data_IF_094770558916
#
_entry.id   IF_094770558916
#
_cell.length_a   1.000
_cell.length_b   1.000
_cell.length_c   1.000
_cell.angle_alpha   90.00
_cell.angle_beta   90.00
_cell.angle_gamma   90.00
#
_symmetry.space_group_name_H-M   'P 1'
#
loop_
_entity.id
_entity.type
_entity.pdbx_description
1 polymer ?
#
# COMPACT_ATOMS: atom_id res chain seq x y z
N UNK A 1 4.76 -11.03 -12.55
CA UNK A 1 2.99 -10.77 -12.51
C UNK A 1 3.16 -8.51 -12.86
N UNK A 2 2.56 -8.37 -13.06
CA UNK A 2 2.21 -7.16 -13.82
C UNK A 2 1.28 -6.34 -12.56
N UNK A 3 1.77 -5.62 -12.00
CA UNK A 3 1.24 -4.36 -11.10
C UNK A 3 1.00 -2.75 -12.44
N UNK A 4 -0.35 -2.34 -12.27
CA UNK A 4 -0.63 -1.75 -12.81
C UNK A 4 -1.13 -0.24 -12.08
N UNK A 5 0.12 0.60 -11.82
CA UNK A 5 -0.20 1.98 -11.10
C UNK A 5 -1.54 2.88 -11.63
N UNK A 6 -1.48 2.92 -12.36
CA UNK A 6 -2.52 3.39 -12.97
C UNK A 6 -4.20 2.79 -12.00
N UNK A 7 -4.33 1.45 -12.04
CA UNK A 7 -5.36 1.40 -11.30
C UNK A 7 -5.75 1.27 -9.98
N UNK A 8 -3.78 1.36 -9.67
CA UNK A 8 -4.05 1.89 -7.90
C UNK A 8 -4.36 2.99 -7.66
N UNK A 9 -3.68 3.85 -8.37
CA UNK A 9 -4.51 5.65 -9.15
C UNK A 9 -5.80 5.46 -8.47
N UNK A 10 -6.03 5.09 -9.36
CA UNK A 10 -7.66 5.13 -9.17
C UNK A 10 -8.16 5.38 -8.45
N UNK A 11 -8.23 3.27 -7.14
CA UNK A 11 -8.33 3.37 -5.77
C UNK A 11 -8.09 4.08 -5.26
N UNK A 12 -6.84 4.44 -4.79
CA UNK A 12 -6.70 5.27 -3.82
C UNK A 12 -7.43 6.93 -4.03
N UNK A 13 -7.54 7.46 -5.15
CA UNK A 13 -8.02 8.86 -5.48
C UNK A 13 -9.83 8.56 -5.20
N UNK A 14 -9.95 7.60 -5.41
CA UNK A 14 -11.55 6.88 -4.66
C UNK A 14 -11.92 6.81 -3.36
N UNK A 15 -10.72 6.23 -2.75
CA UNK A 15 -11.14 6.18 -0.87
C UNK A 15 -10.32 7.49 -0.44
N UNK A 16 -9.79 8.22 -1.09
CA UNK A 16 -9.22 9.39 -0.58
C UNK A 16 -10.83 10.50 -0.81
N UNK A 17 -11.23 10.67 -1.76
CA UNK A 17 -12.76 10.78 -1.78
C UNK A 17 -13.44 10.89 -0.89
N UNK A 18 -14.10 9.38 -0.67
CA UNK A 18 -14.06 8.96 0.84
C UNK A 18 -14.20 9.44 1.68
N UNK A 19 -13.05 9.33 2.41
CA UNK A 19 -12.22 9.86 3.41
C UNK A 19 -12.63 11.19 3.72
N UNK A 20 -12.13 12.10 2.84
CA UNK A 20 -12.11 13.64 2.73
C UNK A 20 -13.63 13.51 3.18
N UNK A 21 -14.76 13.41 2.50
CA UNK A 21 -16.21 13.48 2.46
C UNK A 21 -16.19 13.04 4.13
N UNK A 22 -15.87 11.61 4.80
CA UNK A 22 -16.73 11.38 5.69
C UNK A 22 -16.26 11.68 6.84
N UNK A 23 -14.71 12.20 7.16
CA UNK A 23 -14.05 12.93 8.16
C UNK A 23 -13.46 14.75 8.04
N UNK A 24 -14.81 15.19 7.24
CA UNK A 24 -14.76 16.61 6.79
C UNK A 24 -13.20 17.18 6.73
N UNK A 25 -12.54 16.15 5.81
CA UNK A 25 -11.20 17.01 5.55
C UNK A 25 -11.18 17.51 3.63
N UNK A 26 -10.76 19.09 3.71
CA UNK A 26 -10.46 19.51 2.46
C UNK A 26 -8.56 18.89 2.45
N UNK A 27 -8.69 18.31 1.04
CA UNK A 27 -7.34 17.91 0.71
C UNK A 27 -7.43 19.04 -0.09
N UNK A 28 -7.81 19.52 -0.79
CA UNK A 28 -7.01 20.92 -1.64
C UNK A 28 -6.66 21.88 -0.78
N UNK A 29 -7.02 22.00 0.48
CA UNK A 29 -6.81 23.23 1.63
C UNK A 29 -5.94 22.71 2.45
N UNK A 30 -5.58 21.39 2.36
CA UNK A 30 -4.51 20.95 3.41
C UNK A 30 -3.29 21.02 2.93
N UNK A 31 -2.53 21.66 4.01
CA UNK A 31 -0.57 22.28 3.85
C UNK A 31 -0.41 21.04 3.43
N UNK A 32 0.39 20.73 2.45
CA UNK A 32 1.98 19.30 2.85
C UNK A 32 3.23 20.11 3.15
N UNK A 33 3.31 19.35 4.13
CA UNK A 33 4.30 19.78 4.76
C UNK A 33 5.59 20.05 4.20
N UNK A 34 5.96 19.06 2.98
CA UNK A 34 6.82 19.45 1.93
C UNK A 34 6.61 20.62 0.72
N UNK A 35 5.55 21.10 1.27
CA UNK A 35 5.29 22.36 -0.11
C UNK A 35 4.92 21.57 -1.07
N UNK A 36 5.00 20.28 -1.63
CA UNK A 36 4.91 19.47 -3.02
C UNK A 36 4.43 18.03 -2.59
N UNK A 37 3.01 18.12 -3.27
CA UNK A 37 2.58 16.66 -2.91
C UNK A 37 3.15 15.68 -3.93
N UNK A 38 3.82 14.45 -3.20
CA UNK A 38 4.58 13.48 -4.27
C UNK A 38 3.29 12.88 -5.23
N UNK A 39 3.53 12.21 -6.50
CA UNK A 39 2.95 11.59 -6.91
C UNK A 39 2.36 10.09 -6.81
N UNK A 40 0.81 10.26 -6.78
CA UNK A 40 1.18 8.34 -6.29
C UNK A 40 1.68 7.37 -6.72
N UNK A 41 2.06 7.43 -8.33
CA UNK A 41 3.02 6.48 -8.03
C UNK A 41 4.39 6.31 -7.74
N UNK A 42 4.73 7.36 -7.09
CA UNK A 42 5.93 7.70 -6.22
C UNK A 42 6.08 6.53 -4.89
N UNK A 43 4.77 6.63 -4.31
CA UNK A 43 3.86 5.86 -3.20
C UNK A 43 3.84 4.62 -3.89
N UNK A 44 3.77 4.31 -4.91
CA UNK A 44 3.26 2.58 -5.38
C UNK A 44 4.98 2.30 -5.33
N UNK A 45 5.98 2.68 -6.05
CA UNK A 45 7.08 1.98 -6.18
C UNK A 45 7.60 1.81 -4.66
N UNK A 46 7.22 2.71 -3.40
CA UNK A 46 7.96 2.90 -2.31
C UNK A 46 7.53 1.23 -2.14
N UNK A 47 6.13 1.47 -2.19
CA UNK A 47 4.94 0.46 -1.87
C UNK A 47 5.98 -1.40 -2.06
N UNK A 48 6.60 -1.06 -3.73
CA UNK A 48 7.07 -2.28 -4.09
C UNK A 48 8.41 -2.82 -3.70
N UNK A 49 8.83 -1.50 -3.17
CA UNK A 49 10.41 -1.39 -2.67
C UNK A 49 10.52 -2.39 -1.14
N UNK A 50 8.94 -1.83 -0.02
CA UNK A 50 8.56 -2.69 0.95
C UNK A 50 8.10 -3.48 0.75
N UNK A 51 7.40 -4.12 -0.37
CA UNK A 51 6.94 -5.67 -0.20
C UNK A 51 8.17 -6.94 -0.71
N UNK A 52 10.03 -6.27 -1.53
CA UNK A 52 10.54 -6.72 -1.78
C UNK A 52 11.40 -6.79 -0.12
N UNK A 53 11.20 -6.02 0.15
CA UNK A 53 12.72 -5.89 1.29
C UNK A 53 11.70 -6.60 2.40
N UNK A 54 10.36 -6.52 2.73
CA UNK A 54 10.10 -7.61 3.77
C UNK A 54 9.06 -8.86 3.95
N UNK A 55 9.76 -8.80 2.11
CA UNK A 55 8.83 -10.43 2.06
C UNK A 55 9.82 -10.86 1.07
N UNK A 56 11.11 -11.16 1.00
CA UNK A 56 11.87 -11.91 0.34
C UNK A 56 11.78 -13.13 0.06
N UNK A 57 10.88 -13.74 0.82
CA UNK A 57 10.47 -15.38 0.85
C UNK A 57 9.67 -15.48 -0.01
N UNK A 58 8.63 -14.49 -0.65
CA UNK A 58 7.61 -14.57 -1.19
C UNK A 58 8.02 -13.86 -2.72
N UNK A 59 8.84 -12.58 -2.40
CA UNK A 59 9.10 -11.75 -3.70
C UNK A 59 10.35 -11.43 -3.58
N UNK A 60 10.84 -11.30 -5.09
CA UNK A 60 12.49 -11.53 -5.14
C UNK A 60 12.82 -10.22 -5.60
N UNK A 61 12.40 -9.80 -6.30
CA UNK A 61 12.67 -8.00 -7.34
C UNK A 61 11.41 -7.20 -8.13
N UNK A 62 11.39 -6.41 -8.14
CA UNK A 62 10.65 -5.53 -9.53
C UNK A 62 11.52 -4.70 -10.15
N UNK A 63 10.70 -4.31 -11.56
CA UNK A 63 11.72 -3.79 -12.45
C UNK A 63 10.58 -3.16 -13.62
N UNK A 64 10.42 -2.04 -13.98
CA UNK A 64 9.41 -1.42 -15.26
C UNK A 64 9.26 -2.43 -15.92
N UNK A 65 7.89 -2.73 -15.75
CA UNK A 65 7.26 -3.62 -17.13
C UNK A 65 7.20 -2.52 -18.76
N UNK A 66 6.60 -3.26 -19.80
CA UNK A 66 6.54 -2.79 -21.12
C UNK A 66 5.16 -1.48 -20.85
N UNK A 67 4.97 -0.70 -21.03
CA UNK A 67 3.81 0.29 -21.04
C UNK A 67 4.62 1.91 -19.72
N UNK A 68 3.68 2.23 -19.77
CA UNK A 68 3.47 3.49 -18.64
C UNK A 68 3.08 3.58 -17.24
N UNK A 69 3.66 3.46 -16.28
CA UNK A 69 2.98 3.36 -14.94
C UNK A 69 3.07 1.76 -14.52
N UNK A 70 3.65 0.65 -15.31
CA UNK A 70 3.44 -0.68 -14.95
C UNK A 70 4.67 -1.40 -14.82
N UNK A 71 4.92 -2.25 -13.78
CA UNK A 71 5.83 -2.87 -13.05
C UNK A 71 5.61 -4.17 -12.87
N UNK A 72 7.00 -5.16 -13.46
CA UNK A 72 6.95 -6.43 -13.10
C UNK A 72 7.49 -6.76 -11.34
N UNK A 73 6.48 -7.49 -11.35
CA UNK A 73 7.05 -8.17 -9.23
C UNK A 73 7.58 -9.55 -9.92
N UNK A 74 8.62 -9.46 -9.07
CA UNK A 74 8.81 -10.95 -9.38
C UNK A 74 8.91 -11.46 -8.44
N UNK A 75 8.62 -13.20 -8.24
CA UNK A 75 7.88 -13.91 -7.44
C UNK A 75 9.30 -14.65 -7.20
N UNK A 76 9.31 -15.09 -5.56
CA UNK A 76 10.46 -16.12 -5.62
C UNK A 76 9.95 -17.97 -6.13
N UNK A 77 11.19 -18.37 -5.98
CA UNK A 77 10.96 -19.90 -6.41
C UNK A 77 10.08 -20.94 -5.93
N UNK A 78 8.94 -21.41 -6.44
CA UNK A 78 7.74 -22.05 -5.35
C UNK A 78 6.93 -21.32 -5.55
N UNK A 79 6.89 -19.65 -5.54
CA UNK A 79 5.86 -19.09 -5.01
C UNK A 79 4.77 -19.11 -6.41
N UNK A 80 3.50 -19.89 -5.97
CA UNK A 80 2.27 -19.43 -7.07
C UNK A 80 1.66 -18.23 -7.08
N UNK A 81 1.65 -17.60 -8.58
CA UNK A 81 1.21 -16.28 -8.57
C UNK A 81 -0.48 -15.57 -8.31
N UNK A 82 -1.14 -17.12 -8.38
CA UNK A 82 -2.91 -17.63 -8.35
C UNK A 82 -3.29 -16.78 -7.54
N UNK A 83 -3.96 -15.46 -7.65
CA UNK A 83 -4.53 -14.57 -6.45
C UNK A 83 -3.67 -13.57 -5.69
N UNK A 84 -2.29 -13.92 -5.96
CA UNK A 84 -1.78 -12.86 -5.38
C UNK A 84 -1.70 -11.42 -5.76
N UNK A 85 -2.15 -11.10 -6.73
CA UNK A 85 -2.34 -9.89 -7.69
C UNK A 85 -3.16 -9.17 -6.66
N UNK A 86 -4.27 -9.49 -6.14
CA UNK A 86 -5.72 -9.00 -5.40
C UNK A 86 -4.76 -8.14 -3.68
N UNK A 87 -4.39 -9.09 -3.28
CA UNK A 87 -3.45 -8.60 -2.08
C UNK A 87 -2.16 -8.15 -2.31
N UNK A 88 -1.50 -8.17 -3.11
CA UNK A 88 -0.56 -7.08 -3.51
C UNK A 88 -1.18 -5.41 -3.91
N UNK A 89 -2.42 -5.13 -4.29
CA UNK A 89 -2.92 -4.58 -4.91
C UNK A 89 -3.72 -3.75 -3.50
N UNK A 90 -4.14 -4.35 -2.81
CA UNK A 90 -4.66 -3.92 -1.28
C UNK A 90 -3.88 -3.44 -0.52
N UNK A 91 -2.78 -3.86 -0.45
CA UNK A 91 -1.69 -3.63 0.05
C UNK A 91 -1.24 -2.36 -0.72
N UNK A 92 -1.19 -2.07 -1.67
CA UNK A 92 -0.51 -0.82 -2.70
C UNK A 92 -1.16 0.50 -2.32
N UNK A 93 -2.60 -0.34 -2.20
CA UNK A 93 -3.34 1.18 -2.42
C UNK A 93 -3.72 1.84 -0.60
N UNK A 94 -3.86 1.08 0.23
CA UNK A 94 -3.38 1.26 1.39
C UNK A 94 -2.33 2.02 2.32
N UNK A 95 -0.68 1.53 1.39
CA UNK A 95 0.56 2.12 1.67
C UNK A 95 0.17 3.52 1.32
N UNK A 96 -0.41 3.71 -0.12
CA UNK A 96 -0.32 4.77 -0.52
C UNK A 96 -0.90 5.62 0.15
N UNK A 97 -2.17 5.41 0.69
CA UNK A 97 -3.05 6.36 1.35
C UNK A 97 -2.67 6.78 2.92
N UNK A 98 -1.45 5.91 3.50
CA UNK A 98 -1.27 6.32 4.82
C UNK A 98 -0.18 7.37 4.08
N UNK A 99 0.56 7.18 2.93
CA UNK A 99 1.77 7.60 2.61
C UNK A 99 1.22 9.13 2.48
N UNK A 100 0.16 9.28 1.58
CA UNK A 100 -0.55 10.76 1.09
C UNK A 100 -1.11 11.23 2.47
N UNK A 101 -1.55 11.01 3.62
CA UNK A 101 -2.10 11.41 4.84
C UNK A 101 -0.93 11.54 5.47
N UNK A 102 0.46 11.23 5.89
CA UNK A 102 1.57 11.36 6.47
C UNK A 102 2.47 12.89 5.55
N UNK A 103 1.46 13.03 4.60
CA UNK A 103 2.17 13.96 3.95
C UNK A 103 1.53 15.36 4.06
N UNK A 104 0.67 15.59 4.60
CA UNK A 104 -0.30 16.74 5.46
C UNK A 104 0.04 17.36 6.62
N UNK A 105 0.66 18.41 6.66
CA UNK A 105 0.88 19.22 7.81
C UNK A 105 -0.37 18.79 8.95
N UNK A 106 -1.32 18.98 8.68
CA UNK A 106 -2.86 19.04 9.99
C UNK A 106 -3.50 17.85 9.85
N UNK A 107 -3.47 16.92 9.29
CA UNK A 107 -4.10 15.21 9.57
C UNK A 107 -4.03 14.75 10.71
N UNK A 108 -5.28 14.77 11.25
CA UNK A 108 -5.22 14.17 13.05
C UNK A 108 -4.63 12.49 12.52
N UNK A 109 -3.28 12.56 13.93
CA UNK A 109 -2.51 11.68 13.83
C UNK A 109 -3.31 10.13 14.29
N UNK A 110 -4.99 10.15 14.64
CA UNK A 110 -6.35 9.20 14.52
C UNK A 110 -6.05 8.61 13.30
N UNK A 111 -6.22 9.15 12.60
CA UNK A 111 -6.59 8.55 11.03
C UNK A 111 -5.50 8.11 10.39
N UNK A 112 -4.38 8.66 10.42
CA UNK A 112 -2.91 8.45 9.95
C UNK A 112 -2.73 6.65 10.53
N UNK A 113 -3.09 6.74 12.24
CA UNK A 113 -2.33 5.72 12.90
C UNK A 113 -3.46 4.38 12.38
N UNK A 114 -4.53 4.82 12.16
CA UNK A 114 -5.94 3.79 11.19
C UNK A 114 -5.36 3.32 10.36
N UNK A 115 -4.79 4.08 9.63
CA UNK A 115 -4.36 3.75 7.52
C UNK A 115 -3.14 3.06 7.51
N UNK A 116 -2.06 2.93 9.11
CA UNK A 116 -1.11 2.89 9.25
C UNK A 116 -1.43 1.10 9.46
N UNK A 117 -2.41 0.98 10.78
CA UNK A 117 -2.57 -0.43 10.75
C UNK A 117 -2.96 -1.01 9.55
N UNK A 118 -3.60 -0.54 8.92
CA UNK A 118 -4.93 -0.94 7.63
C UNK A 118 -3.13 -1.75 6.64
N UNK A 119 -2.35 -0.89 6.61
CA UNK A 119 -1.38 -0.85 5.66
C UNK A 119 -0.64 -2.37 6.01
N UNK A 120 -0.36 -2.22 7.54
CA UNK A 120 0.49 -3.10 8.24
C UNK A 120 -0.23 -4.68 8.02
N UNK A 121 -1.61 -4.61 8.05
CA UNK A 121 -2.36 -5.40 8.15
C UNK A 121 -2.44 -6.20 6.68
N UNK A 122 -2.56 -5.67 5.70
CA UNK A 122 -2.74 -5.65 4.58
C UNK A 122 -1.58 -6.61 3.81
N UNK A 123 -0.06 -6.01 4.64
CA UNK A 123 0.84 -6.39 4.29
C UNK A 123 1.49 -8.01 4.35
N UNK A 124 0.42 -7.93 5.71
CA UNK A 124 0.76 -8.85 6.81
C UNK A 124 -0.37 -10.35 5.72
N UNK A 125 -1.57 -9.74 5.40
CA UNK A 125 -2.63 -10.97 4.64
C UNK A 125 -1.60 -11.33 3.28
N UNK A 126 -0.81 -10.18 2.82
CA UNK A 126 -0.04 -10.73 1.34
C UNK A 126 0.65 -11.66 1.84
N UNK A 127 1.49 -11.69 2.70
CA UNK A 127 2.80 -12.37 2.85
C UNK A 127 2.36 -13.67 3.10
N UNK A 128 1.01 -13.91 4.20
CA UNK A 128 0.54 -15.21 4.98
C UNK A 128 -0.02 -15.37 3.63
N UNK A 129 -0.85 -15.04 2.59
CA UNK A 129 -1.20 -15.62 1.29
C UNK A 129 -0.52 -16.34 0.21
N UNK A 130 0.55 -15.31 0.18
CA UNK A 130 1.67 -15.81 -1.01
C UNK A 130 2.29 -17.37 -0.39
N UNK A 131 2.74 -17.46 1.12
CA UNK A 131 3.21 -18.52 1.10
C UNK A 131 2.09 -19.94 1.88
N UNK A 132 1.17 -19.86 1.85
CA UNK A 132 0.10 -20.80 2.50
C UNK A 132 -1.49 -20.76 0.86
N UNK A 133 -1.51 -20.02 0.77
CA UNK A 133 -2.56 -19.47 -0.50
C UNK A 133 -3.90 -19.66 0.49
N UNK A 134 -3.74 -19.41 1.47
CA UNK A 134 -5.05 -18.57 2.38
C UNK A 134 -5.65 -17.83 3.04
N UNK A 135 -6.76 -16.63 3.16
CA UNK A 135 -6.46 -15.48 4.76
C UNK A 135 -6.26 -16.18 5.93
N UNK A 136 -5.34 -15.41 6.17
CA UNK A 136 -4.85 -15.56 8.14
C UNK A 136 -5.94 -15.24 8.66
N UNK A 137 -6.02 -16.27 9.81
CA UNK A 137 -7.30 -15.87 10.96
C UNK A 137 -7.02 -15.00 11.34
N UNK A 138 -7.73 -14.37 12.63
CA UNK A 138 -7.63 -13.31 13.75
C UNK A 138 -6.45 -13.60 14.79
N UNK A 139 -5.80 -14.27 14.83
CA UNK A 139 -4.57 -15.10 15.84
C UNK A 139 -3.24 -14.00 14.60
N UNK A 140 -3.17 -14.64 13.75
CA UNK A 140 -2.21 -13.99 12.73
C UNK A 140 -2.39 -12.30 12.53
N UNK A 141 -3.34 -12.05 12.72
CA UNK A 141 -3.78 -10.15 12.43
C UNK A 141 -3.01 -9.84 13.75
N UNK A 142 -3.40 -10.19 14.65
CA UNK A 142 -2.83 -9.85 16.39
C UNK A 142 -1.40 -9.62 16.35
N UNK A 143 -0.39 -10.55 15.44
CA UNK A 143 0.92 -9.75 15.69
C UNK A 143 1.77 -8.89 15.17
N UNK A 144 0.95 -8.34 14.36
CA UNK A 144 1.51 -6.67 13.39
C UNK A 144 1.76 -5.82 14.25
N UNK A 145 2.72 -5.30 13.88
CA UNK A 145 3.59 -3.91 14.76
C UNK A 145 2.87 -3.08 13.95
N UNK A 146 2.22 -1.55 14.93
CA UNK A 146 2.21 -0.08 14.10
C UNK A 146 3.40 0.37 14.21
N UNK A 147 3.36 1.34 13.48
CA UNK A 147 4.63 2.52 13.44
C UNK A 147 4.14 3.77 13.45
N UNK A 148 4.72 4.97 13.11
CA UNK A 148 4.22 6.24 12.62
C UNK A 148 4.50 6.59 11.64
N UNK A 149 3.89 8.33 11.17
CA UNK A 149 4.19 8.93 10.15
C UNK A 149 5.65 9.74 10.27
N UNK A 150 6.92 9.21 10.18
CA UNK A 150 7.95 9.73 10.57
C UNK A 150 8.48 10.71 9.49
#
# INVERSE_FOLDING_TARGET
>A
MIIDSSKIRDKVNHHMAVVGKRDFIDFKAAVVASGELPEIDDFVVEGLVEIVSKSHKAFKDFSSADGEYKYNLVLSDGIDAEGIDVHVEAYLVSYCIFSILCSFANIPSTLTEKWLTRSNTSLSNLMYYAMNKKVPDETSKLNQTTGSCV
#
